data_IF_422681478037
#
_entry.id   IF_422681478037
#
_cell.length_a   1.000
_cell.length_b   1.000
_cell.length_c   1.000
_cell.angle_alpha   90.00
_cell.angle_beta   90.00
_cell.angle_gamma   90.00
#
_symmetry.space_group_name_H-M   'P 1'
#
loop_
_entity.id
_entity.type
_entity.pdbx_description
1 polymer ?
#
# COMPACT_ATOMS: atom_id res chain seq x y z
N UNK A 1 11.23 21.91 -10.05
CA UNK A 1 9.85 20.96 -9.85
C UNK A 1 10.02 19.87 -9.08
N UNK A 2 9.21 20.19 -8.07
CA UNK A 2 9.47 19.64 -6.68
C UNK A 2 8.70 18.07 -6.50
N UNK A 3 7.96 18.02 -6.99
CA UNK A 3 6.56 17.03 -7.16
C UNK A 3 7.00 15.79 -8.15
N UNK A 4 7.32 15.76 -9.34
CA UNK A 4 7.47 14.65 -10.29
C UNK A 4 7.33 13.29 -9.60
N UNK A 5 7.91 12.85 -8.36
CA UNK A 5 7.45 11.32 -8.29
C UNK A 5 6.32 10.88 -7.30
N UNK A 6 5.28 11.99 -7.10
CA UNK A 6 4.08 11.87 -6.62
C UNK A 6 3.04 11.77 -8.15
N UNK A 7 3.25 12.34 -9.08
CA UNK A 7 2.50 11.76 -10.83
C UNK A 7 2.05 9.90 -10.31
N UNK A 8 0.70 10.07 -10.45
CA UNK A 8 0.09 9.04 -10.44
C UNK A 8 0.88 8.27 -12.04
N UNK A 9 2.05 6.99 -11.74
CA UNK A 9 2.31 6.40 -12.96
C UNK A 9 1.78 5.29 -13.00
N UNK A 10 1.03 4.35 -14.09
CA UNK A 10 0.61 3.16 -14.21
C UNK A 10 1.28 2.24 -12.99
N UNK A 11 2.56 2.10 -12.73
CA UNK A 11 3.54 1.48 -11.96
C UNK A 11 3.57 1.90 -10.53
N UNK A 12 3.06 2.97 -9.73
CA UNK A 12 3.07 3.38 -8.59
C UNK A 12 1.23 3.08 -8.23
N UNK A 13 0.14 3.14 -8.81
CA UNK A 13 -1.15 2.74 -9.09
C UNK A 13 -1.37 1.54 -8.82
N UNK A 14 -0.54 0.79 -9.82
CA UNK A 14 -0.94 -0.80 -9.94
C UNK A 14 -0.28 -1.47 -8.49
N UNK A 15 1.55 -0.91 -8.27
CA UNK A 15 1.62 -1.81 -6.83
C UNK A 15 0.81 -0.98 -5.54
N UNK A 16 0.50 0.10 -5.49
CA UNK A 16 -0.91 0.55 -4.51
C UNK A 16 -1.99 -0.76 -3.95
N UNK A 17 -2.25 -1.05 -5.51
CA UNK A 17 -3.76 -1.65 -5.82
C UNK A 17 -3.25 -2.91 -5.22
N UNK A 18 -1.69 -3.81 -5.61
CA UNK A 18 -1.24 -5.12 -5.17
C UNK A 18 -1.18 -4.80 -3.43
N UNK A 19 -1.03 -3.78 -2.56
CA UNK A 19 -0.40 -4.29 -1.60
C UNK A 19 -2.15 -3.80 -1.04
N UNK A 20 -2.75 -3.29 -1.70
CA UNK A 20 -4.11 -3.02 -1.11
C UNK A 20 -5.19 -4.59 -0.71
N UNK A 21 -4.46 -5.20 -2.12
CA UNK A 21 -5.26 -6.51 -2.58
C UNK A 21 -4.56 -7.55 -1.92
N UNK A 22 -3.81 -7.22 -1.00
CA UNK A 22 -2.72 -8.28 -0.05
C UNK A 22 -3.20 -8.44 1.50
N UNK A 23 -3.10 -9.76 1.63
CA UNK A 23 -4.53 -10.13 3.01
C UNK A 23 -2.76 -9.69 4.69
N UNK A 24 -3.01 -8.48 4.37
CA UNK A 24 -1.92 -8.01 5.45
C UNK A 24 -2.72 -7.45 6.56
N UNK A 25 -3.57 -7.60 6.90
CA UNK A 25 -4.43 -7.15 8.29
C UNK A 25 -4.66 -8.66 8.66
N UNK A 26 -4.18 -8.35 10.14
CA UNK A 26 -5.11 -9.69 10.97
C UNK A 26 -5.02 -9.12 11.94
N UNK A 27 -6.61 -10.17 12.36
CA UNK A 27 -7.15 -9.78 13.58
C UNK A 27 -7.43 -11.12 14.50
N UNK A 28 -7.49 -11.11 15.73
CA UNK A 28 -7.81 -12.34 17.02
C UNK A 28 -9.80 -12.18 16.98
N UNK A 29 -10.21 -12.94 15.95
CA UNK A 29 -11.78 -13.21 16.48
C UNK A 29 -11.95 -13.91 17.71
N UNK A 30 -12.84 -13.55 18.18
CA UNK A 30 -13.10 -14.38 19.33
C UNK A 30 -14.69 -15.67 18.82
N UNK A 31 -13.98 -17.02 18.62
CA UNK A 31 -15.42 -17.84 18.67
C UNK A 31 -16.52 -17.93 20.00
N UNK A 32 -17.51 -18.07 19.48
CA UNK A 32 -19.00 -18.39 20.24
C UNK A 32 -18.66 -19.63 21.18
N UNK A 33 -17.94 -20.27 20.93
CA UNK A 33 -17.52 -21.51 22.23
C UNK A 33 -16.47 -21.28 22.75
N UNK A 34 -15.97 -20.32 23.13
CA UNK A 34 -14.95 -20.25 23.74
C UNK A 34 -13.30 -20.48 22.89
N UNK A 35 -12.81 -18.89 22.55
CA UNK A 35 -11.58 -19.23 21.42
C UNK A 35 -11.20 -18.27 21.08
N UNK A 36 -9.89 -18.06 20.33
CA UNK A 36 -9.48 -16.89 19.40
C UNK A 36 -9.24 -17.93 18.00
N UNK A 37 -9.81 -17.32 17.21
CA UNK A 37 -8.84 -17.41 15.42
C UNK A 37 -8.15 -16.33 15.07
N UNK A 38 -6.93 -16.15 14.46
CA UNK A 38 -6.84 -15.43 13.67
C UNK A 38 -7.28 -15.52 12.55
N UNK A 39 -8.09 -14.37 12.19
CA UNK A 39 -8.40 -14.10 10.69
C UNK A 39 -7.21 -13.28 9.72
N UNK A 40 -7.19 -13.57 8.53
CA UNK A 40 -6.29 -12.61 7.90
C UNK A 40 -7.29 -12.06 6.68
N UNK A 41 -7.34 -10.83 6.12
CA UNK A 41 -8.40 -9.96 5.03
C UNK A 41 -7.11 -8.92 4.89
N UNK A 42 -7.42 -8.43 3.34
CA UNK A 42 -6.90 -7.71 2.55
C UNK A 42 -7.59 -6.21 2.85
N UNK A 43 -7.02 -5.38 2.99
CA UNK A 43 -7.45 -3.83 3.32
C UNK A 43 -8.32 -3.76 2.24
N UNK A 44 -8.64 -4.02 0.62
CA UNK A 44 -9.76 -4.21 -0.17
C UNK A 44 -11.07 -4.84 0.68
N UNK A 45 -11.20 -5.62 1.34
CA UNK A 45 -12.25 -6.46 1.84
C UNK A 45 -13.17 -5.66 3.19
N UNK A 46 -12.15 -4.81 3.88
CA UNK A 46 -12.85 -3.96 4.28
C UNK A 46 -13.43 -2.71 4.04
N UNK A 47 -12.59 -2.55 3.26
CA UNK A 47 -13.53 -0.95 2.62
C UNK A 47 -14.62 -1.33 1.70
N UNK A 48 -14.72 -2.52 0.86
CA UNK A 48 -16.30 -3.22 0.97
C UNK A 48 -16.90 -3.08 2.28
N UNK A 49 -16.66 -3.71 2.90
CA UNK A 49 -17.57 -3.87 4.29
C UNK A 49 -17.87 -2.65 4.91
N UNK A 50 -16.94 -1.98 4.91
CA UNK A 50 -17.25 -0.53 5.93
C UNK A 50 -18.57 0.34 5.08
N UNK A 51 -18.11 0.31 3.05
CA UNK A 51 -19.09 0.75 2.19
C UNK A 51 -20.49 0.24 2.77
N UNK A 52 -20.60 -0.85 2.61
CA UNK A 52 -22.06 -1.85 3.17
C UNK A 52 -22.46 -1.81 4.06
N UNK A 53 -21.72 -1.15 5.04
CA UNK A 53 -22.22 -1.05 6.92
C UNK A 53 -22.63 0.14 6.90
N UNK A 54 -22.22 1.05 5.57
CA UNK A 54 -22.28 2.26 5.43
C UNK A 54 -21.62 3.53 6.70
N UNK A 55 -20.70 2.96 7.41
CA UNK A 55 -19.90 3.11 8.43
C UNK A 55 -18.55 4.26 7.61
N UNK A 56 -19.12 5.58 7.74
CA UNK A 56 -18.47 6.60 7.41
C UNK A 56 -17.17 7.03 7.95
N UNK A 57 -16.74 6.41 9.22
CA UNK A 57 -15.81 6.51 9.57
C UNK A 57 -14.31 5.56 9.40
N UNK A 58 -15.05 4.57 9.47
CA UNK A 58 -13.63 3.39 9.09
C UNK A 58 -13.10 3.65 7.88
N UNK A 59 -14.14 3.82 7.14
CA UNK A 59 -14.16 4.43 5.22
C UNK A 59 -13.15 5.74 5.30
N UNK A 60 -13.26 6.91 6.42
CA UNK A 60 -11.92 7.68 5.71
C UNK A 60 -10.84 7.48 6.18
N UNK A 61 -10.32 6.92 7.43
CA UNK A 61 -9.38 6.07 8.15
C UNK A 61 -9.07 4.75 6.97
N UNK A 62 -9.24 4.45 5.98
CA UNK A 62 -9.12 3.43 5.01
C UNK A 62 -8.86 3.96 4.00
N UNK A 63 -9.29 5.29 3.55
CA UNK A 63 -9.35 6.07 2.18
C UNK A 63 -7.51 6.55 3.08
N UNK A 64 -7.29 7.12 3.85
CA UNK A 64 -5.80 7.81 4.53
C UNK A 64 -4.86 6.78 4.70
N UNK A 65 -5.21 5.40 5.09
CA UNK A 65 -4.54 4.26 4.77
C UNK A 65 -4.02 3.73 3.14
N UNK A 66 -5.08 4.16 2.63
CA UNK A 66 -4.50 3.95 0.89
C UNK A 66 -3.46 5.28 0.62
N UNK A 67 -3.90 6.15 0.68
CA UNK A 67 -3.29 6.91 0.51
C UNK A 67 -1.72 6.98 1.26
N UNK A 68 -1.53 6.89 2.08
CA UNK A 68 -0.29 6.36 2.89
C UNK A 68 0.30 5.42 2.39
N UNK A 69 -0.17 4.35 1.67
CA UNK A 69 0.56 2.85 0.46
C UNK A 69 1.31 3.68 -0.44
N UNK A 70 0.26 4.44 -1.04
CA UNK A 70 0.59 5.14 -2.16
C UNK A 70 1.92 6.21 -2.01
N UNK A 71 1.57 7.21 -0.85
CA UNK A 71 2.90 7.90 -0.86
C UNK A 71 4.70 6.76 -0.78
N UNK A 72 4.16 5.82 0.03
CA UNK A 72 5.18 4.84 0.72
C UNK A 72 5.84 4.14 -0.40
N UNK A 73 5.18 3.48 -1.69
CA UNK A 73 5.47 3.08 -2.83
C UNK A 73 6.06 4.20 -4.02
N UNK A 74 5.35 5.10 -4.09
CA UNK A 74 6.07 6.50 -4.45
C UNK A 74 7.47 6.64 -4.04
N UNK A 75 7.76 6.75 -2.84
CA UNK A 75 9.21 6.97 -1.91
C UNK A 75 9.97 5.81 -2.51
N UNK A 76 9.50 4.88 -2.19
CA UNK A 76 10.51 3.38 -2.64
C UNK A 76 11.14 3.75 -3.95
N UNK A 77 10.01 3.80 -4.97
CA UNK A 77 10.21 3.98 -5.94
C UNK A 77 11.21 4.78 -6.93
N UNK A 78 10.88 6.11 -5.63
CA UNK A 78 12.13 7.32 -6.20
C UNK A 78 13.63 7.01 -5.81
N UNK A 79 13.74 5.74 -4.58
CA UNK A 79 15.01 5.57 -3.98
C UNK A 79 15.64 4.69 -5.09
N UNK A 80 14.46 3.35 -5.56
CA UNK A 80 14.93 2.38 -6.32
C UNK A 80 15.78 2.90 -7.74
N UNK A 81 14.76 3.93 -8.15
CA UNK A 81 15.22 5.21 -9.20
C UNK A 81 16.89 5.76 -9.32
N UNK A 82 16.97 6.13 -7.91
CA UNK A 82 18.36 7.38 -7.94
C UNK A 82 18.98 5.89 -7.59
N UNK A 83 19.41 5.07 -7.13
CA UNK A 83 20.28 3.72 -6.52
C UNK A 83 20.39 3.35 -8.05
N UNK A 84 19.36 2.67 -9.05
CA UNK A 84 19.94 2.25 -10.32
C UNK A 84 20.62 3.32 -11.28
N UNK A 85 20.29 4.44 -11.28
CA UNK A 85 20.98 5.37 -11.98
C UNK A 85 22.38 5.74 -11.29
N UNK A 86 22.20 5.62 -10.26
CA UNK A 86 24.38 5.90 -9.20
C UNK A 86 24.85 4.81 -9.94
N UNK A 87 23.86 3.26 -10.23
CA UNK A 87 25.13 2.14 -9.93
C UNK A 87 25.37 1.98 -11.78
N UNK A 88 24.77 2.64 -12.63
CA UNK A 88 24.79 2.63 -13.88
C UNK A 88 25.44 3.78 -14.82
N UNK A 89 25.50 4.83 -14.14
CA UNK A 89 26.70 5.83 -13.77
C UNK A 89 28.23 5.79 -13.16
N UNK A 90 28.34 4.72 -12.73
CA UNK A 90 29.47 4.41 -11.90
C UNK A 90 30.38 2.97 -13.14
N UNK A 91 29.42 2.13 -13.90
CA UNK A 91 29.66 1.40 -14.66
C UNK A 91 30.00 1.80 -16.48
N UNK A 92 29.35 3.31 -16.79
CA UNK A 92 30.20 3.60 -17.58
C UNK A 92 31.44 4.32 -17.55
N UNK A 93 31.71 4.61 -16.24
CA UNK A 93 33.39 5.44 -15.93
C UNK A 93 34.22 4.63 -15.69
N UNK A 94 33.82 3.07 -15.91
CA UNK A 94 34.71 2.52 -15.78
C UNK A 94 35.21 1.54 -17.61
N UNK A 95 35.34 2.38 -18.27
CA UNK A 95 35.08 1.92 -20.03
C UNK A 95 35.72 3.56 -20.67
#
# INVERSE_FOLDING_TARGET
MAFGFLRPTIVNVTLTLLVLLLPIMHENVQLPDGGTVQDTYAPMQLIVAYIYLGDLYPLMLMFGYALAVYIAISLIILAVTRVNKFFLLMKIQKF
#
